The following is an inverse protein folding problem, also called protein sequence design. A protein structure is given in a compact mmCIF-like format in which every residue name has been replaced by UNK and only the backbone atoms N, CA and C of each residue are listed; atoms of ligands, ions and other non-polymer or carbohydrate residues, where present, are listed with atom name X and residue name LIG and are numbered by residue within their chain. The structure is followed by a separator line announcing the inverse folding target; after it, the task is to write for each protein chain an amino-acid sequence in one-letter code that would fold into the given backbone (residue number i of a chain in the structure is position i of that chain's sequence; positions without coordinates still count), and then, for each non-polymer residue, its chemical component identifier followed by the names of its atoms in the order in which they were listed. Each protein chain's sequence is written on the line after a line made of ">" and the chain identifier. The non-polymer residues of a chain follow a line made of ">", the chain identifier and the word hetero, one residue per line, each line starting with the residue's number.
data_IF_393079233345
#
_entry.id   IF_393079233345
#
_cell.length_a   1.000
_cell.length_b   1.000
_cell.length_c   1.000
_cell.angle_alpha   90.00
_cell.angle_beta   90.00
_cell.angle_gamma   90.00
#
_symmetry.space_group_name_H-M   'P 1'
#
loop_
_entity.id
_entity.type
_entity.pdbx_description
1 polymer ?
#
# COMPACT_ATOMS: atom_id res chain seq x y z
N UNK A 1 -50.99 2.71 -15.20
CA UNK A 1 -51.45 2.88 -13.56
C UNK A 1 -50.51 3.01 -12.26
N UNK A 2 -49.94 2.94 -12.09
CA UNK A 2 -49.16 2.95 -10.84
C UNK A 2 -48.59 3.93 -9.94
N UNK A 3 -49.06 4.70 -9.33
CA UNK A 3 -48.87 5.56 -8.32
C UNK A 3 -47.89 5.74 -7.31
N UNK A 4 -47.45 6.40 -7.04
CA UNK A 4 -46.32 6.41 -6.19
C UNK A 4 -46.40 6.65 -5.14
N UNK A 5 -45.51 6.26 -4.05
CA UNK A 5 -44.88 6.18 -2.84
C UNK A 5 -44.02 7.00 -2.14
N UNK A 6 -44.42 8.04 -1.40
CA UNK A 6 -43.90 8.92 -0.73
C UNK A 6 -42.82 8.58 0.16
N UNK A 7 -41.57 8.87 0.18
CA UNK A 7 -40.42 8.38 1.37
C UNK A 7 -40.76 9.32 2.32
N UNK A 8 -41.04 9.42 3.40
CA UNK A 8 -41.16 9.54 4.77
C UNK A 8 -39.68 9.96 5.02
N UNK A 9 -38.79 11.03 5.55
CA UNK A 9 -37.65 11.20 5.90
C UNK A 9 -38.04 10.95 7.60
N UNK A 10 -37.57 9.95 8.47
CA UNK A 10 -37.69 10.36 9.77
C UNK A 10 -36.03 10.11 10.33
N UNK A 11 -36.20 11.66 10.86
CA UNK A 11 -34.47 11.50 12.11
C UNK A 11 -34.54 11.10 13.02
N UNK A 12 -34.41 10.17 13.23
CA UNK A 12 -34.19 9.60 14.71
C UNK A 12 -32.87 10.49 15.52
N UNK A 13 -33.74 11.29 16.23
CA UNK A 13 -32.35 11.92 17.16
C UNK A 13 -32.59 10.62 18.89
N UNK A 14 -31.33 9.97 18.61
CA UNK A 14 -31.02 9.36 19.82
C UNK A 14 -29.93 10.17 20.70
N UNK A 15 -30.89 10.59 21.85
CA UNK A 15 -30.15 11.46 23.00
C UNK A 15 -29.66 10.31 23.88
N UNK A 16 -28.16 10.41 24.19
CA UNK A 16 -27.30 9.65 25.73
C UNK A 16 -27.24 10.38 26.52
N UNK A 17 -27.56 10.10 27.28
CA UNK A 17 -27.56 11.26 28.93
C UNK A 17 -26.34 10.58 29.43
N UNK A 18 -25.33 11.66 29.53
CA UNK A 18 -24.16 11.44 30.71
C UNK A 18 -24.65 10.90 32.14
N UNK A 19 -23.81 10.26 32.49
CA UNK A 19 -23.62 10.16 34.26
C UNK A 19 -22.17 9.94 34.66
N UNK A 20 -21.82 10.97 34.71
CA UNK A 20 -20.72 11.86 35.48
C UNK A 20 -20.41 10.77 37.00
N UNK A 21 -19.44 9.77 37.35
CA UNK A 21 -19.18 9.92 38.87
C UNK A 21 -17.23 10.40 38.56
N UNK A 22 -17.57 11.18 39.73
CA UNK A 22 -16.21 11.48 40.23
C UNK A 22 -15.84 10.75 41.31
N UNK A 23 -14.83 10.77 41.39
CA UNK A 23 -13.49 9.90 42.56
C UNK A 23 -12.39 10.86 42.47
N UNK A 24 -12.53 11.78 43.56
CA UNK A 24 -11.17 12.81 43.63
C UNK A 24 -10.70 11.72 44.99
N UNK A 25 -9.10 11.33 44.69
CA UNK A 25 -8.55 10.80 46.10
C UNK A 25 -7.26 11.70 46.33
N UNK A 26 -6.81 12.58 46.82
CA UNK A 26 -5.72 13.44 47.02
C UNK A 26 -4.75 12.08 48.03
N UNK A 27 -3.50 12.29 47.91
CA UNK A 27 -2.75 12.14 48.93
C UNK A 27 -0.91 13.27 48.43
N UNK A 28 -1.22 14.02 49.30
CA UNK A 28 0.54 14.40 49.32
C UNK A 28 1.39 13.62 49.97
N UNK A 29 2.61 13.29 50.03
CA UNK A 29 3.70 13.83 51.22
C UNK A 29 4.68 14.58 50.47
N UNK A 30 5.27 15.57 50.77
CA UNK A 30 6.89 16.25 50.56
C UNK A 30 7.62 15.07 51.54
N UNK A 31 8.64 15.13 50.72
CA UNK A 31 10.05 15.36 51.86
C UNK A 31 11.05 15.72 51.46
N UNK A 32 12.28 16.86 51.74
CA UNK A 32 13.14 17.39 51.62
C UNK A 32 14.39 16.75 51.87
N UNK A 33 15.76 16.78 51.46
CA UNK A 33 16.77 17.54 52.04
C UNK A 33 17.95 17.47 50.90
N UNK A 34 18.54 18.74 50.51
CA UNK A 34 19.89 19.30 50.83
C UNK A 34 21.49 18.04 50.54
N UNK A 35 21.74 18.76 49.88
CA UNK A 35 22.93 19.52 50.07
C UNK A 35 24.57 18.88 49.23
N UNK A 36 25.15 19.61 48.77
CA UNK A 36 26.39 21.00 48.41
C UNK A 36 27.40 20.61 47.19
N UNK A 37 27.73 21.61 46.43
CA UNK A 37 28.77 22.21 46.42
C UNK A 37 29.82 21.15 45.57
N UNK A 38 30.31 21.83 44.49
CA UNK A 38 31.16 23.04 43.89
C UNK A 38 31.53 22.96 42.61
N UNK A 39 31.47 24.20 42.17
CA UNK A 39 32.51 24.78 41.47
C UNK A 39 33.58 24.29 40.48
N UNK A 40 33.14 25.08 39.07
CA UNK A 40 34.44 25.82 38.10
C UNK A 40 35.23 24.91 37.28
N UNK A 41 35.43 25.23 36.08
CA UNK A 41 36.17 26.28 35.53
C UNK A 41 35.47 25.55 33.83
N UNK A 42 35.19 27.35 32.83
CA UNK A 42 35.44 27.31 31.59
C UNK A 42 36.25 26.35 30.93
N UNK A 43 36.40 25.87 29.62
CA UNK A 43 36.42 26.52 28.31
C UNK A 43 35.52 26.20 27.52
N UNK A 44 35.34 27.75 26.41
CA UNK A 44 34.92 27.48 25.01
C UNK A 44 35.66 26.89 23.73
N UNK A 45 34.90 25.94 23.62
CA UNK A 45 35.54 25.84 22.18
C UNK A 45 34.42 26.09 21.32
N UNK A 46 34.13 26.63 20.29
CA UNK A 46 33.19 26.47 18.58
C UNK A 46 33.69 25.39 18.21
N UNK A 47 32.82 24.53 17.72
CA UNK A 47 32.95 23.67 16.68
C UNK A 47 31.90 23.57 15.76
N UNK A 48 31.38 24.26 14.99
CA UNK A 48 31.11 24.67 13.86
C UNK A 48 31.29 23.94 12.70
N UNK A 49 30.53 22.77 12.35
CA UNK A 49 31.00 22.23 11.16
C UNK A 49 30.23 20.71 11.18
N UNK A 50 28.74 20.33 11.05
CA UNK A 50 28.46 18.95 10.88
C UNK A 50 26.94 19.41 10.11
N UNK A 51 26.66 20.06 9.45
CA UNK A 51 24.94 20.14 8.72
C UNK A 51 25.37 20.12 7.15
N UNK A 52 26.29 19.93 6.36
CA UNK A 52 26.75 19.98 5.30
C UNK A 52 26.79 18.34 4.39
N UNK A 53 27.31 17.34 5.53
CA UNK A 53 26.89 16.32 4.33
C UNK A 53 25.69 15.25 4.44
N UNK A 54 24.56 15.96 5.06
CA UNK A 54 22.95 15.62 4.82
C UNK A 54 22.19 15.60 3.49
N UNK A 55 22.45 16.76 3.48
CA UNK A 55 21.48 17.19 2.40
C UNK A 55 22.05 16.67 0.88
N UNK A 56 23.22 16.60 0.57
CA UNK A 56 23.83 16.39 -1.28
C UNK A 56 23.79 14.57 -1.29
N UNK A 57 23.30 14.00 -0.13
CA UNK A 57 22.82 12.86 -0.34
C UNK A 57 21.28 12.54 -0.52
N UNK A 58 20.79 12.79 0.17
CA UNK A 58 18.71 13.07 0.17
C UNK A 58 18.52 13.45 -1.37
N UNK A 59 19.16 15.08 -1.76
CA UNK A 59 18.93 15.42 -3.18
C UNK A 59 19.05 14.83 -4.21
N UNK A 60 20.18 13.79 -3.91
CA UNK A 60 20.41 12.88 -5.51
C UNK A 60 19.60 11.16 -5.09
N UNK A 61 19.29 10.78 -4.31
CA UNK A 61 17.96 9.84 -3.96
C UNK A 61 16.81 10.43 -4.34
N UNK A 62 16.84 12.02 -4.34
CA UNK A 62 15.06 12.40 -5.11
C UNK A 62 15.17 13.10 -6.32
N UNK A 63 16.22 12.90 -7.10
CA UNK A 63 16.38 13.35 -8.56
C UNK A 63 16.42 11.66 -9.25
N UNK A 64 16.98 10.43 -8.50
CA UNK A 64 16.88 9.36 -9.09
C UNK A 64 15.24 8.56 -8.66
N UNK A 65 14.75 8.83 -8.00
CA UNK A 65 13.16 8.87 -7.47
C UNK A 65 12.09 9.94 -8.16
N UNK A 66 12.40 11.19 -8.75
CA UNK A 66 12.20 11.97 -9.67
C UNK A 66 11.65 11.73 -11.22
N UNK A 67 13.07 10.99 -11.53
CA UNK A 67 13.13 11.00 -12.84
C UNK A 67 12.31 9.42 -13.08
N UNK A 68 11.98 8.52 -12.02
CA UNK A 68 11.03 7.85 -12.19
C UNK A 68 9.53 8.24 -12.06
N UNK A 69 9.48 8.76 -11.45
CA UNK A 69 7.86 9.46 -11.38
C UNK A 69 7.29 10.47 -12.41
N UNK A 70 9.01 11.01 -13.19
CA UNK A 70 8.37 11.98 -14.42
C UNK A 70 7.97 10.62 -15.47
N UNK A 71 8.19 9.55 -15.44
CA UNK A 71 7.52 8.79 -16.32
C UNK A 71 6.49 8.10 -16.01
N UNK A 72 5.10 8.46 -15.52
CA UNK A 72 4.17 8.09 -14.97
C UNK A 72 3.09 9.07 -16.01
N UNK A 73 2.42 8.65 -16.84
CA UNK A 73 1.88 9.07 -17.31
C UNK A 73 0.11 8.63 -17.27
N UNK A 74 -0.64 9.09 -17.12
CA UNK A 74 -1.19 10.90 -17.46
C UNK A 74 0.07 11.62 -16.09
N UNK A 75 0.10 12.35 -16.05
CA UNK A 75 1.00 13.03 -15.24
C UNK A 75 -0.20 13.54 -13.76
N UNK A 76 -1.27 13.32 -13.98
CA UNK A 76 -2.11 13.90 -12.98
C UNK A 76 -1.92 12.38 -12.09
N UNK A 77 -1.55 11.47 -12.46
CA UNK A 77 -1.54 10.28 -11.26
C UNK A 77 0.00 10.44 -10.61
N UNK A 78 0.53 11.34 -10.38
CA UNK A 78 1.55 11.78 -9.57
C UNK A 78 1.48 13.54 -9.10
N UNK A 79 0.73 13.63 -8.99
CA UNK A 79 -0.24 15.00 -8.68
C UNK A 79 -1.06 15.22 -8.03
N UNK A 80 -0.90 15.13 -6.47
CA UNK A 80 -2.03 15.41 -5.57
C UNK A 80 -2.62 16.63 -5.30
N UNK A 81 -2.54 17.75 -6.02
CA UNK A 81 -2.53 19.09 -5.29
C UNK A 81 -4.03 19.50 -6.20
N UNK A 82 -4.48 18.66 -6.97
CA UNK A 82 -5.90 18.82 -7.29
C UNK A 82 -6.82 17.85 -6.56
N UNK A 83 -6.58 16.86 -5.80
CA UNK A 83 -7.39 16.32 -4.87
C UNK A 83 -7.75 16.89 -3.67
N UNK A 84 -9.42 16.82 -3.42
CA UNK A 84 -10.05 17.11 -2.59
C UNK A 84 -9.73 16.15 -0.94
N UNK A 85 -8.74 15.98 -1.18
CA UNK A 85 -8.06 15.15 0.14
C UNK A 85 -8.08 16.08 1.97
N UNK A 86 -8.94 15.64 2.91
CA UNK A 86 -8.75 16.39 3.95
C UNK A 86 -8.12 16.34 4.66
N UNK A 87 -7.36 17.34 5.63
CA UNK A 87 -6.28 17.34 6.68
C UNK A 87 -6.50 16.12 7.56
N UNK A 88 -5.73 15.02 8.06
CA UNK A 88 -5.38 14.03 8.57
C UNK A 88 -6.34 13.06 8.28
N UNK A 89 -6.49 12.52 6.86
CA UNK A 89 -7.08 11.76 6.13
C UNK A 89 -6.41 10.55 6.18
N UNK A 90 -7.28 8.90 5.99
CA UNK A 90 -6.37 8.07 6.37
C UNK A 90 -6.37 7.09 4.69
N UNK A 91 -5.05 6.67 4.30
CA UNK A 91 -5.33 5.58 3.33
C UNK A 91 -4.34 4.88 3.89
N UNK A 92 -5.30 3.53 3.53
CA UNK A 92 -4.89 1.92 3.50
C UNK A 92 -3.95 1.39 2.44
N UNK A 93 -2.87 0.82 2.47
CA UNK A 93 -2.09 0.22 1.51
C UNK A 93 -1.76 -1.36 2.03
N UNK A 94 -2.33 -2.16 1.35
CA UNK A 94 -2.32 -3.87 1.95
C UNK A 94 -1.36 -4.52 0.81
N UNK A 95 -0.75 -4.76 1.21
CA UNK A 95 0.19 -6.45 0.25
C UNK A 95 -0.13 -7.40 0.92
N UNK A 96 1.01 -8.40 0.13
CA UNK A 96 0.56 -9.69 0.40
C UNK A 96 1.58 -10.52 1.01
N UNK A 97 2.40 -9.43 1.79
CA UNK A 97 3.39 -10.07 3.00
C UNK A 97 3.81 -8.60 3.58
N UNK A 98 4.67 -8.99 4.14
CA UNK A 98 5.51 -7.42 4.76
C UNK A 98 6.95 -7.68 5.17
N UNK A 99 7.21 -9.07 4.97
CA UNK A 99 8.93 -9.32 5.63
C UNK A 99 9.51 -9.78 4.43
N UNK A 100 9.34 -10.23 3.17
CA UNK A 100 10.24 -10.11 2.28
C UNK A 100 10.35 -8.80 1.38
N UNK A 101 11.91 -9.01 0.69
CA UNK A 101 12.50 -8.09 0.01
C UNK A 101 11.62 -6.99 -0.75
N UNK A 102 10.57 -7.93 -1.86
CA UNK A 102 9.88 -6.89 -2.35
C UNK A 102 9.13 -6.57 -2.03
N UNK A 103 7.81 -6.89 -0.51
CA UNK A 103 6.81 -6.37 0.02
C UNK A 103 7.30 -5.36 1.03
N UNK A 104 8.72 -4.86 1.57
CA UNK A 104 9.90 -4.07 1.62
C UNK A 104 9.87 -2.91 0.99
N UNK A 105 10.05 -3.18 -0.35
CA UNK A 105 10.15 -1.95 -1.08
C UNK A 105 9.07 -1.57 -1.37
N UNK A 106 7.99 -2.37 -1.61
CA UNK A 106 6.73 -1.58 -1.63
C UNK A 106 6.35 -0.81 -0.69
N UNK A 107 6.32 -1.81 0.64
CA UNK A 107 5.75 -0.30 1.86
C UNK A 107 6.82 0.81 1.96
N UNK A 108 8.38 0.81 1.25
CA UNK A 108 9.16 2.17 1.46
C UNK A 108 8.47 2.90 0.30
N UNK A 109 7.77 2.88 -0.75
CA UNK A 109 7.33 3.71 -2.13
C UNK A 109 6.10 4.03 -1.45
N UNK A 110 4.77 3.65 -0.83
CA UNK A 110 3.46 3.80 0.18
C UNK A 110 4.39 4.74 0.93
N UNK A 111 5.18 4.62 1.93
CA UNK A 111 5.63 5.84 2.86
C UNK A 111 5.84 6.61 1.97
N UNK A 112 6.87 6.57 0.58
CA UNK A 112 7.32 7.59 0.09
C UNK A 112 6.00 8.68 -0.50
N UNK A 113 5.13 7.87 -0.60
CA UNK A 113 4.20 8.56 -1.45
C UNK A 113 3.46 9.10 -0.79
N UNK A 114 2.85 9.08 0.62
CA UNK A 114 2.61 9.49 1.69
C UNK A 114 3.25 10.89 2.22
N UNK A 115 4.70 10.94 1.77
CA UNK A 115 5.21 12.29 2.09
C UNK A 115 5.30 12.98 1.02
N UNK A 116 5.09 12.58 -0.12
CA UNK A 116 4.76 13.59 -1.36
C UNK A 116 3.92 14.11 -1.11
N UNK A 117 2.69 13.00 -0.97
CA UNK A 117 1.27 13.67 -1.02
C UNK A 117 1.24 15.05 -0.20
N UNK A 118 1.55 14.76 1.35
CA UNK A 118 1.85 16.25 2.57
C UNK A 118 2.56 16.97 1.85
N UNK A 119 3.88 17.00 1.17
CA UNK A 119 4.89 18.07 0.81
C UNK A 119 3.69 19.15 -0.28
N UNK A 120 3.12 17.78 -1.32
CA UNK A 120 2.27 18.64 -2.19
C UNK A 120 0.94 19.26 -2.19
N UNK A 121 0.09 18.67 -0.90
CA UNK A 121 -0.58 19.76 0.06
C UNK A 121 -0.16 20.74 1.09
N UNK A 122 0.87 20.26 1.09
CA UNK A 122 1.58 21.65 2.59
C UNK A 122 1.02 20.81 3.58
N UNK A 123 0.60 19.78 4.35
CA UNK A 123 0.09 19.23 5.52
C UNK A 123 1.40 18.81 6.16
N UNK A 124 1.01 19.20 7.00
CA UNK A 124 2.33 18.58 8.25
C UNK A 124 1.31 18.60 9.75
N UNK A 125 2.65 17.73 10.48
CA UNK A 125 1.87 16.96 11.82
C UNK A 125 0.74 16.30 12.04
N UNK A 126 -0.52 17.09 13.00
CA UNK A 126 -2.11 16.34 12.99
C UNK A 126 -2.81 16.43 11.81
N UNK A 127 -2.27 17.15 10.84
CA UNK A 127 -2.98 17.87 9.94
C UNK A 127 -2.33 16.66 8.54
N UNK A 128 -1.32 15.93 8.69
CA UNK A 128 -0.44 15.23 7.25
C UNK A 128 -1.56 13.98 6.93
N UNK A 129 -1.58 13.93 5.81
CA UNK A 129 -2.51 12.36 5.79
C UNK A 129 -1.68 11.39 5.85
N UNK A 130 -2.55 10.30 6.65
CA UNK A 130 -1.71 8.92 7.18
C UNK A 130 -1.80 7.73 6.38
N UNK A 131 -0.35 8.01 5.11
CA UNK A 131 -0.41 6.54 4.52
C UNK A 131 0.10 5.19 5.24
N UNK A 132 -1.09 4.09 5.53
CA UNK A 132 -0.53 3.23 6.20
C UNK A 132 0.04 1.40 5.88
N UNK A 133 0.65 0.95 5.68
CA UNK A 133 1.29 -0.58 4.97
C UNK A 133 0.79 -1.38 5.90
N UNK A 134 0.01 -2.67 5.57
CA UNK A 134 -0.29 -3.45 6.30
C UNK A 134 0.01 -4.86 4.68
N UNK A 135 -0.13 -6.09 6.10
CA UNK A 135 -0.35 -6.96 5.27
C UNK A 135 0.14 -8.20 5.78
N UNK A 136 -0.07 -9.65 5.50
CA UNK A 136 -0.33 -10.83 6.07
C UNK A 136 1.40 -11.02 6.55
N UNK A 137 1.22 -11.92 7.80
CA UNK A 137 2.94 -12.01 8.47
C UNK A 137 3.29 -12.99 7.24
N UNK A 138 2.53 -14.62 7.15
CA UNK A 138 2.70 -15.50 6.44
C UNK A 138 2.15 -14.87 4.73
N UNK A 139 3.48 -14.66 3.74
CA UNK A 139 3.52 -14.29 2.54
C UNK A 139 2.45 -15.08 2.61
N UNK A 140 0.99 -14.51 1.61
CA UNK A 140 0.09 -14.75 0.70
C UNK A 140 -1.24 -15.93 1.39
N UNK A 141 -0.57 -15.59 2.41
CA UNK A 141 -1.69 -15.98 3.53
C UNK A 141 -2.91 -14.96 3.33
N UNK A 142 -4.29 -15.37 2.49
CA UNK A 142 -5.34 -15.17 1.85
C UNK A 142 -6.40 -14.96 3.44
N UNK A 143 -6.44 -15.85 4.75
CA UNK A 143 -7.96 -15.39 5.42
C UNK A 143 -6.97 -14.43 6.24
N UNK A 144 -5.69 -14.31 6.47
CA UNK A 144 -4.91 -12.98 7.44
C UNK A 144 -4.89 -11.76 6.60
N UNK A 145 -5.33 -11.80 5.12
CA UNK A 145 -5.49 -10.51 4.37
C UNK A 145 -6.87 -9.97 4.47
N UNK A 146 -7.87 -10.99 4.46
CA UNK A 146 -9.20 -10.67 4.45
C UNK A 146 -9.64 -10.10 5.61
N UNK A 147 -8.75 -10.26 6.60
CA UNK A 147 -9.18 -10.00 8.31
C UNK A 147 -8.53 -8.56 8.56
N UNK A 148 -7.21 -8.62 7.04
CA UNK A 148 -6.48 -7.47 7.88
C UNK A 148 -7.52 -5.99 6.63
N UNK A 149 -8.42 -6.78 5.63
CA UNK A 149 -8.69 -5.94 4.62
C UNK A 149 -10.52 -5.46 5.33
N UNK A 150 -10.67 -6.04 6.40
CA UNK A 150 -12.02 -5.82 7.09
C UNK A 150 -11.66 -4.76 8.87
N UNK A 151 -10.30 -5.16 9.00
CA UNK A 151 -10.24 -4.28 10.12
C UNK A 151 -9.95 -2.81 9.78
N UNK A 152 -9.14 -2.89 7.95
CA UNK A 152 -8.89 -1.64 8.08
C UNK A 152 -9.84 -0.92 7.08
N UNK A 153 -11.18 -1.50 6.77
CA UNK A 153 -12.25 -0.72 5.91
C UNK A 153 -13.01 -0.09 7.11
N UNK A 154 -13.06 -1.09 8.43
CA UNK A 154 -13.63 -0.49 9.43
C UNK A 154 -13.51 0.50 10.07
N UNK A 155 -12.08 1.60 9.89
CA UNK A 155 -11.30 2.83 9.90
C UNK A 155 -11.86 4.12 9.32
N UNK A 156 -12.78 3.33 7.97
CA UNK A 156 -13.21 4.07 7.28
C UNK A 156 -12.05 5.13 6.37
N UNK A 157 -11.34 4.32 5.60
CA UNK A 157 -10.37 4.81 4.68
C UNK A 157 -10.61 5.85 3.66
N UNK A 158 -9.98 6.78 3.73
CA UNK A 158 -10.14 7.67 1.98
C UNK A 158 -10.10 7.12 1.19
N UNK A 159 -8.95 6.56 1.09
CA UNK A 159 -8.77 5.58 -0.43
C UNK A 159 -7.95 4.52 0.50
N UNK A 160 -8.29 2.99 -0.12
CA UNK A 160 -8.19 1.70 -0.18
C UNK A 160 -7.01 1.29 -1.81
N UNK A 161 -5.77 0.84 -1.22
CA UNK A 161 -4.77 0.48 -2.00
C UNK A 161 -4.38 -1.16 -1.54
N UNK A 162 -4.94 -2.04 -2.59
CA UNK A 162 -4.50 -3.43 -2.24
C UNK A 162 -4.05 -4.08 -3.34
N UNK A 163 -3.00 -5.31 -3.25
CA UNK A 163 -2.70 -6.12 -3.86
C UNK A 163 -3.16 -8.03 -3.36
N UNK A 164 -3.95 -8.20 -4.33
CA UNK A 164 -4.78 -9.37 -3.85
C UNK A 164 -4.05 -10.93 -3.88
N UNK A 165 -4.24 -11.09 -2.57
CA UNK A 165 -3.64 -12.42 -2.62
C UNK A 165 -4.44 -13.92 -3.77
N UNK A 166 -5.90 -13.37 -3.66
CA UNK A 166 -7.15 -14.69 -4.07
C UNK A 166 -7.86 -13.79 -4.87
N UNK A 167 -8.04 -13.45 -5.96
CA UNK A 167 -9.13 -12.94 -6.93
C UNK A 167 -10.34 -12.73 -6.53
N UNK A 168 -11.09 -13.97 -5.93
CA UNK A 168 -11.90 -13.91 -5.02
C UNK A 168 -12.23 -13.57 -4.20
N UNK A 169 -11.46 -13.57 -3.01
CA UNK A 169 -11.23 -13.81 -1.97
C UNK A 169 -11.60 -12.63 -0.59
N UNK A 170 -11.87 -11.05 -1.87
CA UNK A 170 -12.29 -9.95 -0.98
C UNK A 170 -13.91 -9.19 -1.66
N UNK A 171 -14.34 -9.98 -2.76
CA UNK A 171 -15.71 -9.32 -3.22
C UNK A 171 -16.27 -8.75 -1.94
N UNK A 172 -16.69 -9.08 -0.98
CA UNK A 172 -17.40 -8.93 0.25
C UNK A 172 -16.75 -7.70 0.58
N UNK A 173 -15.65 -7.81 0.95
CA UNK A 173 -15.21 -6.19 1.59
C UNK A 173 -14.69 -5.01 0.48
N UNK A 174 -15.14 -5.64 -0.78
CA UNK A 174 -15.40 -4.59 -1.36
C UNK A 174 -16.63 -4.05 -1.83
N UNK A 175 -17.53 -4.77 -1.69
CA UNK A 175 -18.52 -3.84 -1.29
C UNK A 175 -19.30 -3.37 -0.64
N UNK A 176 -17.99 -3.85 0.51
CA UNK A 176 -18.22 -2.93 1.65
C UNK A 176 -17.48 -1.83 1.61
N UNK A 177 -16.08 -1.58 1.13
CA UNK A 177 -15.68 0.04 0.83
C UNK A 177 -16.36 0.37 -0.14
N UNK A 178 -17.26 0.23 -1.37
CA UNK A 178 -18.11 0.45 -2.18
C UNK A 178 -19.74 1.49 -1.27
N UNK A 179 -19.91 0.83 -0.38
CA UNK A 179 -20.88 1.23 0.60
C UNK A 179 -20.54 2.60 1.42
N UNK A 180 -19.56 1.95 1.65
CA UNK A 180 -18.48 3.47 2.81
C UNK A 180 -18.01 4.38 1.85
N UNK A 181 -18.23 4.46 0.48
CA UNK A 181 -17.96 5.34 -0.53
C UNK A 181 -16.02 5.57 -0.44
N UNK A 182 -15.37 4.55 0.19
CA UNK A 182 -14.26 4.34 -0.17
C UNK A 182 -13.85 3.68 -1.54
N UNK A 183 -13.04 4.59 -2.25
CA UNK A 183 -12.40 4.24 -3.40
C UNK A 183 -11.06 3.11 -3.94
N UNK A 184 -11.33 2.07 -4.76
CA UNK A 184 -10.47 0.82 -4.44
C UNK A 184 -9.42 0.91 -5.90
N UNK A 185 -7.37 1.09 -4.96
CA UNK A 185 -6.69 1.22 -6.39
C UNK A 185 -6.51 -0.55 -5.99
N UNK A 186 -6.00 -1.21 -6.93
CA UNK A 186 -5.25 -2.58 -6.66
C UNK A 186 -4.20 -2.35 -7.21
N UNK A 187 -2.88 -3.10 -7.16
CA UNK A 187 -1.60 -2.95 -7.70
C UNK A 187 -1.02 -4.21 -7.53
N UNK A 188 0.08 -4.66 -8.51
CA UNK A 188 0.99 -5.81 -8.49
C UNK A 188 -0.36 -7.11 -8.93
N UNK A 189 -1.30 -7.04 -7.81
CA UNK A 189 -2.06 -8.31 -8.51
C UNK A 189 -3.42 -7.10 -8.10
N UNK A 190 -4.62 -8.17 -9.11
CA UNK A 190 -6.12 -7.76 -9.31
C UNK A 190 -7.24 -9.31 -9.36
N UNK A 191 -8.17 -8.23 -9.18
CA UNK A 191 -9.71 -9.29 -9.54
C UNK A 191 -10.54 -8.40 -10.59
N UNK A 192 -11.39 -9.38 -11.21
CA UNK A 192 -11.96 -8.68 -11.84
C UNK A 192 -13.34 -8.03 -11.31
N UNK A 193 -13.26 -7.81 -10.14
CA UNK A 193 -14.36 -6.85 -9.40
C UNK A 193 -14.42 -5.52 -9.63
N UNK A 194 -16.02 -5.44 -10.23
CA UNK A 194 -16.11 -4.41 -10.79
C UNK A 194 -15.84 -2.80 -10.13
N UNK A 195 -15.94 -2.54 -8.89
CA UNK A 195 -15.45 -1.26 -8.28
C UNK A 195 -14.15 -0.82 -7.76
N UNK A 196 -13.28 -1.78 -8.70
CA UNK A 196 -11.74 -1.04 -8.64
C UNK A 196 -11.98 0.16 -9.58
N UNK A 197 -11.11 0.73 -9.20
CA UNK A 197 -11.12 2.31 -9.85
C UNK A 197 -9.79 1.95 -10.33
N UNK A 198 -8.82 1.58 -10.56
CA UNK A 198 -7.79 1.72 -11.10
C UNK A 198 -6.69 -0.01 -10.37
N UNK A 199 -5.72 -0.40 -11.84
CA UNK A 199 -4.55 -1.33 -11.43
C UNK A 199 -3.33 -0.74 -12.37
N UNK A 200 -2.52 -0.81 -11.09
CA UNK A 200 -1.08 -0.32 -11.37
C UNK A 200 -0.24 -1.62 -11.60
N UNK A 201 0.33 -2.43 -12.26
CA UNK A 201 1.40 -3.53 -12.65
C UNK A 201 1.99 -3.55 -13.62
N UNK A 202 2.84 -4.86 -13.70
CA UNK A 202 3.99 -5.03 -14.33
C UNK A 202 2.76 -5.56 -15.62
N UNK A 203 3.32 -5.13 -16.79
CA UNK A 203 2.93 -5.94 -18.36
C UNK A 203 3.11 -7.04 -17.37
N UNK A 204 2.36 -8.55 -17.49
CA UNK A 204 2.62 -9.43 -16.68
C UNK A 204 2.79 -10.70 -17.93
N UNK A 205 1.81 -10.41 -19.12
CA UNK A 205 1.98 -10.76 -20.24
C UNK A 205 2.96 -11.06 -20.99
N UNK A 206 3.39 -9.65 -21.87
CA UNK A 206 4.73 -8.93 -21.87
C UNK A 206 5.66 -9.66 -21.51
N UNK A 207 5.85 -9.68 -20.22
CA UNK A 207 7.30 -10.00 -19.48
C UNK A 207 7.27 -11.66 -19.56
N UNK A 208 6.25 -12.09 -19.48
CA UNK A 208 6.06 -13.50 -19.66
C UNK A 208 6.34 -14.53 -21.12
N UNK A 209 5.99 -13.56 -22.05
CA UNK A 209 6.74 -13.63 -23.71
C UNK A 209 8.00 -13.35 -24.05
N UNK A 210 8.09 -12.43 -23.18
CA UNK A 210 9.38 -12.08 -23.53
C UNK A 210 10.54 -13.41 -22.45
N UNK A 211 10.40 -13.25 -21.45
CA UNK A 211 10.86 -14.79 -21.07
C UNK A 211 10.90 -16.09 -21.60
N UNK A 212 9.90 -16.39 -22.09
CA UNK A 212 9.46 -17.48 -22.93
C UNK A 212 10.62 -17.22 -24.14
N UNK A 213 10.86 -16.21 -24.77
CA UNK A 213 11.91 -15.85 -26.09
C UNK A 213 13.22 -16.43 -25.99
N UNK A 214 13.80 -15.34 -24.46
CA UNK A 214 14.71 -15.01 -23.94
C UNK A 214 15.00 -17.29 -23.36
N UNK A 215 14.33 -17.91 -22.82
CA UNK A 215 15.09 -18.81 -22.93
C UNK A 215 14.89 -19.64 -23.95
N UNK A 216 13.97 -19.99 -24.93
CA UNK A 216 13.67 -20.14 -26.20
C UNK A 216 15.48 -20.44 -27.03
N UNK A 217 15.46 -19.00 -27.01
CA UNK A 217 16.93 -18.78 -27.49
C UNK A 217 17.91 -19.20 -26.92
N UNK A 218 18.22 -19.22 -25.57
CA UNK A 218 19.29 -19.83 -24.30
C UNK A 218 19.22 -21.00 -24.92
N UNK A 219 18.12 -22.08 -25.49
CA UNK A 219 18.33 -23.27 -25.89
C UNK A 219 18.19 -23.80 -26.76
N UNK A 220 18.30 -22.96 -27.59
CA UNK A 220 19.12 -23.35 -29.20
C UNK A 220 17.28 -23.81 -29.89
N UNK A 221 16.34 -23.62 -29.38
CA UNK A 221 14.85 -23.16 -30.03
C UNK A 221 14.42 -24.61 -30.05
N UNK A 222 14.74 -25.66 -29.19
CA UNK A 222 14.45 -26.88 -29.01
C UNK A 222 14.59 -27.88 -27.31
N UNK A 223 14.20 -28.64 -27.23
CA UNK A 223 14.03 -29.23 -25.57
C UNK A 223 13.09 -29.61 -25.16
N UNK A 224 13.43 -29.62 -23.51
CA UNK A 224 11.82 -29.89 -22.71
C UNK A 224 12.02 -28.65 -21.58
N UNK A 225 11.26 -28.16 -20.95
CA UNK A 225 10.88 -27.34 -19.95
C UNK A 225 10.14 -27.89 -18.93
N UNK A 226 10.16 -27.79 -17.65
CA UNK A 226 9.23 -27.43 -16.44
C UNK A 226 9.12 -26.36 -15.96
N UNK A 227 8.19 -25.81 -15.69
CA UNK A 227 7.10 -24.73 -15.39
C UNK A 227 7.15 -24.68 -13.96
N UNK A 228 7.58 -23.78 -13.13
CA UNK A 228 7.68 -23.69 -11.42
C UNK A 228 6.88 -22.21 -11.34
N UNK A 229 5.49 -22.20 -11.28
CA UNK A 229 4.82 -20.94 -10.67
C UNK A 229 5.06 -20.50 -9.47
N UNK A 230 4.61 -19.43 -8.79
CA UNK A 230 4.84 -18.90 -7.71
C UNK A 230 3.69 -19.60 -7.11
N UNK A 231 2.52 -18.91 -7.50
CA UNK A 231 1.20 -19.70 -7.20
C UNK A 231 -0.34 -20.30 -7.99
N UNK A 232 -1.47 -20.79 -7.82
CA UNK A 232 -2.09 -20.98 -8.47
C UNK A 232 -3.69 -19.86 -8.32
N UNK A 233 -3.21 -18.84 -7.64
CA UNK A 233 -4.54 -18.07 -7.52
C UNK A 233 -4.60 -16.81 -7.68
N UNK A 234 -3.25 -16.08 -7.49
CA UNK A 234 -3.21 -14.99 -8.30
C UNK A 234 -3.10 -14.41 -9.82
N UNK A 235 -4.59 -13.74 -9.71
CA UNK A 235 -4.03 -13.24 -11.52
C UNK A 235 -2.94 -12.93 -12.27
N UNK A 236 -1.61 -12.25 -11.41
CA UNK A 236 -0.54 -12.64 -12.05
C UNK A 236 0.14 -13.56 -12.31
N UNK A 237 -0.05 -14.68 -11.70
CA UNK A 237 0.70 -16.09 -11.45
C UNK A 237 -0.07 -16.63 -13.11
N UNK A 238 -1.29 -16.41 -12.95
CA UNK A 238 -2.16 -17.32 -14.05
C UNK A 238 -1.71 -16.67 -15.84
N UNK A 239 -2.05 -15.17 -15.52
CA UNK A 239 -1.81 -14.45 -16.54
C UNK A 239 -0.07 -14.82 -17.09
N UNK A 240 0.93 -14.94 -16.69
CA UNK A 240 2.63 -15.06 -16.93
C UNK A 240 2.45 -16.77 -17.32
N UNK A 241 2.20 -17.85 -16.54
CA UNK A 241 1.33 -18.78 -17.14
C UNK A 241 0.81 -18.72 -18.42
N UNK A 242 -0.46 -18.78 -18.87
CA UNK A 242 -0.78 -18.70 -19.71
C UNK A 242 -0.01 -18.01 -21.00
N UNK A 243 0.78 -16.61 -20.64
CA UNK A 243 1.46 -16.29 -22.02
C UNK A 243 2.41 -16.41 -22.36
N UNK A 244 3.32 -17.10 -21.14
CA UNK A 244 4.70 -17.92 -21.46
C UNK A 244 4.12 -19.76 -21.99
N UNK A 245 3.00 -20.18 -21.57
CA UNK A 245 2.95 -21.56 -22.30
C UNK A 245 2.09 -21.24 -23.83
N UNK A 246 1.51 -20.15 -23.63
CA UNK A 246 1.06 -19.84 -25.42
C UNK A 246 2.03 -19.78 -26.12
N UNK A 247 3.12 -18.66 -25.87
CA UNK A 247 4.00 -18.22 -26.67
C UNK A 247 5.19 -19.33 -27.13
N UNK A 248 5.69 -20.14 -25.58
CA UNK A 248 6.35 -21.55 -26.03
C UNK A 248 5.30 -21.99 -27.51
N UNK A 249 4.26 -22.35 -27.46
CA UNK A 249 3.30 -23.44 -28.14
C UNK A 249 2.96 -22.70 -29.48
N UNK A 250 3.15 -21.36 -29.60
CA UNK A 250 2.85 -21.18 -30.52
C UNK A 250 4.02 -20.75 -31.85
N UNK A 251 5.03 -20.57 -30.91
CA UNK A 251 6.59 -20.16 -31.61
C UNK A 251 7.47 -20.70 -31.69
N UNK A 252 7.64 -21.85 -30.70
CA UNK A 252 8.78 -22.76 -30.66
C UNK A 252 8.37 -24.31 -31.02
N UNK A 253 7.88 -24.81 -31.93
CA UNK A 253 7.31 -26.05 -31.86
C UNK A 253 8.48 -27.31 -31.42
N UNK A 254 9.29 -26.70 -31.33
CA UNK A 254 10.65 -28.03 -30.87
C UNK A 254 10.78 -27.85 -29.74
N UNK A 255 10.27 -27.07 -28.31
CA UNK A 255 10.13 -26.89 -27.27
C UNK A 255 9.09 -27.43 -26.85
N UNK A 256 8.72 -28.53 -25.51
CA UNK A 256 8.17 -29.03 -25.07
C UNK A 256 8.07 -28.95 -23.73
N UNK A 257 6.61 -27.84 -22.90
CA UNK A 257 6.61 -28.04 -21.55
C UNK A 257 6.28 -29.29 -20.90
N UNK A 258 7.08 -30.07 -20.33
CA UNK A 258 6.81 -31.09 -20.04
C UNK A 258 5.58 -31.48 -18.65
N UNK A 259 5.71 -30.41 -17.67
CA UNK A 259 5.42 -30.14 -16.73
C UNK A 259 5.02 -28.49 -16.07
N UNK A 260 4.19 -28.22 -15.23
CA UNK A 260 3.45 -27.27 -14.68
C UNK A 260 3.71 -27.46 -13.29
N UNK A 261 4.01 -26.57 -12.52
CA UNK A 261 3.85 -27.20 -10.57
C UNK A 261 3.63 -25.94 -10.14
#
# INVERSE_FOLDING_TARGET
>A
IVKGIGIMKKRCKMIIALLSAAMVLTACAKNTSDTDSNKANDTKTQDTSKDAAQDDTETEKTKEYQAKLDMIEPSAYRDARGLSLEEGAYISIIGKGTNDDFWVQVKKGAEQAGKDINEQLGYKGKKAVKVVYSGPSDKDNVDEQVNILDEELSRYPAALAISIADAKACEVQFDQAGWNGTPIVTFDSSSDYPGISAFVSTDNSASATEAANRLAEAMGESGEVMLFMQDSKSQVAQTRENAFVSQIQSTYPNITIVETY
#
